data_IF_882719213491
#
_entry.id   IF_882719213491
#
_cell.length_a   1.000
_cell.length_b   1.000
_cell.length_c   1.000
_cell.angle_alpha   90.00
_cell.angle_beta   90.00
_cell.angle_gamma   90.00
#
_symmetry.space_group_name_H-M   'P 1'
#
loop_
_entity.id
_entity.type
_entity.pdbx_description
1 polymer ?
#
# COMPACT_ATOMS: atom_id res chain seq x y z
N UNK A 1 0.93 -3.35 -5.16
CA UNK A 1 0.46 -4.52 -4.66
C UNK A 1 -0.93 -4.00 -4.16
N UNK A 2 -2.06 -4.97 -4.37
CA UNK A 2 -3.25 -4.29 -3.83
C UNK A 2 -3.50 -3.66 -2.25
N UNK A 3 -2.07 -4.11 -1.56
CA UNK A 3 -2.64 -3.79 -0.22
C UNK A 3 -1.83 -2.31 -0.25
N UNK A 4 -1.10 -1.93 -0.85
CA UNK A 4 -0.67 -0.45 -0.79
C UNK A 4 -1.30 0.40 -1.38
N UNK A 5 -2.31 -0.18 -2.19
CA UNK A 5 -3.85 0.73 -2.91
C UNK A 5 -4.69 1.16 -2.08
N UNK A 6 -5.13 -0.36 -0.93
CA UNK A 6 -6.07 -0.16 -0.20
C UNK A 6 -5.34 0.97 1.50
N UNK A 7 -4.74 0.83 1.55
CA UNK A 7 -3.56 1.76 2.63
C UNK A 7 -3.50 2.88 1.76
N UNK A 8 -3.96 3.32 0.58
CA UNK A 8 -3.70 4.76 -0.28
C UNK A 8 -5.01 5.14 -0.50
N UNK A 9 -6.20 4.18 -0.84
CA UNK A 9 -7.47 4.38 -1.02
C UNK A 9 -8.38 4.65 -0.03
N UNK A 10 -8.25 4.27 1.05
CA UNK A 10 -9.13 4.30 2.43
C UNK A 10 -8.52 5.09 3.43
N UNK A 11 -7.65 5.25 3.33
CA UNK A 11 -6.90 6.11 4.00
C UNK A 11 -6.16 7.71 3.25
N UNK A 12 -7.00 8.52 3.37
CA UNK A 12 -6.66 10.12 3.31
C UNK A 12 -5.56 10.56 4.09
N UNK A 13 -5.27 9.60 5.44
CA UNK A 13 -4.39 10.00 6.30
C UNK A 13 -3.29 9.01 6.60
N UNK A 14 -2.63 8.30 5.16
CA UNK A 14 -1.17 8.06 5.34
C UNK A 14 -0.29 8.64 5.84
N UNK A 15 1.02 7.98 6.25
CA UNK A 15 1.95 9.15 7.28
C UNK A 15 2.52 10.64 6.48
N UNK A 16 1.94 10.87 5.91
CA UNK A 16 2.03 12.25 4.91
C UNK A 16 0.77 13.24 5.94
N UNK A 17 -0.14 12.46 6.01
CA UNK A 17 -1.02 13.72 6.67
C UNK A 17 -1.08 12.89 8.04
N UNK A 18 -0.35 12.55 8.92
CA UNK A 18 -0.44 11.97 10.79
C UNK A 18 0.36 13.21 11.08
N UNK A 19 -0.52 14.68 11.20
CA UNK A 19 0.40 15.76 11.96
C UNK A 19 -0.66 16.23 13.30
N UNK A 20 -0.15 16.97 14.07
CA UNK A 20 -0.92 17.92 15.08
C UNK A 20 -1.68 17.09 16.03
N UNK A 21 -2.82 17.83 16.73
CA UNK A 21 -3.72 16.90 17.63
C UNK A 21 -5.04 16.57 16.51
N UNK A 22 -5.14 15.50 16.08
CA UNK A 22 -6.41 15.38 15.75
C UNK A 22 -8.13 14.74 16.65
N UNK A 23 -8.91 15.21 16.37
CA UNK A 23 -9.82 15.19 17.66
C UNK A 23 -11.18 14.49 16.89
N UNK A 24 -11.06 14.39 15.81
CA UNK A 24 -12.04 13.15 15.73
C UNK A 24 -11.11 12.18 14.00
N UNK A 25 -11.43 10.84 14.12
CA UNK A 25 -10.53 9.76 13.14
C UNK A 25 -11.67 8.64 13.69
N UNK A 26 -11.90 8.46 12.28
CA UNK A 26 -12.74 6.94 12.28
C UNK A 26 -13.17 6.51 11.23
N UNK A 27 -13.50 5.19 11.03
CA UNK A 27 -14.03 4.76 9.92
C UNK A 27 -15.53 3.61 9.89
N UNK A 28 -15.73 3.11 8.69
CA UNK A 28 -16.41 1.88 9.09
C UNK A 28 -16.34 1.14 9.81
N UNK A 29 -16.74 0.16 11.12
CA UNK A 29 -17.07 -0.60 11.54
C UNK A 29 -17.76 -1.88 11.33
N UNK A 30 -17.47 -3.08 11.02
CA UNK A 30 -18.56 -4.08 11.29
C UNK A 30 -18.41 -4.67 12.21
N UNK A 31 -20.11 -4.89 12.94
CA UNK A 31 -19.89 -5.63 14.39
C UNK A 31 -19.70 -6.93 13.84
N UNK A 32 -19.37 -7.84 14.95
CA UNK A 32 -19.10 -9.34 14.80
C UNK A 32 -20.10 -10.36 14.55
N UNK A 33 -19.87 -11.37 14.10
CA UNK A 33 -21.42 -11.90 13.71
C UNK A 33 -21.96 -12.36 14.75
N UNK A 34 -21.82 -12.75 16.16
CA UNK A 34 -22.80 -12.92 17.39
C UNK A 34 -23.89 -11.33 17.17
N UNK A 35 -23.03 -10.28 17.03
CA UNK A 35 -23.65 -9.12 17.31
C UNK A 35 -24.64 -8.94 16.54
N UNK A 36 -24.16 -9.28 15.25
CA UNK A 36 -24.90 -8.92 13.78
C UNK A 36 -26.32 -9.96 14.22
N UNK A 37 -26.43 -10.68 14.41
CA UNK A 37 -27.67 -11.74 14.63
C UNK A 37 -29.05 -11.59 16.07
N UNK A 38 -28.44 -10.15 17.30
CA UNK A 38 -29.05 -9.76 17.73
C UNK A 38 -30.27 -8.43 17.31
N UNK A 39 -29.42 -8.28 15.67
CA UNK A 39 -30.53 -7.08 15.76
C UNK A 39 -30.69 -6.97 13.81
N UNK A 40 -30.34 -7.80 12.75
CA UNK A 40 -30.45 -8.17 11.73
C UNK A 40 -31.15 -9.43 11.84
N UNK A 41 -32.54 -9.48 11.09
CA UNK A 41 -33.56 -10.86 10.78
C UNK A 41 -32.92 -11.74 10.01
N UNK A 42 -33.04 -13.26 10.54
CA UNK A 42 -31.88 -14.34 9.64
C UNK A 42 -32.49 -14.33 8.40
N UNK A 43 -33.78 -13.85 7.81
CA UNK A 43 -34.56 -13.71 6.37
C UNK A 43 -33.50 -13.04 5.64
N UNK A 44 -33.01 -11.95 6.40
CA UNK A 44 -32.12 -10.68 5.63
C UNK A 44 -30.51 -11.25 5.88
N UNK A 45 -30.05 -12.00 6.61
CA UNK A 45 -28.56 -11.94 6.75
C UNK A 45 -27.56 -12.21 5.18
N UNK A 46 -28.66 -12.93 3.76
CA UNK A 46 -27.79 -13.27 3.44
C UNK A 46 -28.43 -13.29 2.43
N UNK A 47 -28.06 -12.74 0.98
CA UNK A 47 -27.08 -11.83 0.49
C UNK A 47 -27.20 -10.52 1.09
N UNK A 48 -25.79 -10.00 1.28
CA UNK A 48 -25.83 -8.77 1.78
C UNK A 48 -27.13 -7.70 0.86
N UNK A 49 -27.31 -6.57 1.26
CA UNK A 49 -28.08 -5.79 0.15
C UNK A 49 -27.00 -5.29 -0.95
N UNK A 50 -27.48 -5.28 -2.51
CA UNK A 50 -26.78 -5.28 -3.44
C UNK A 50 -26.52 -3.24 -3.44
N UNK A 51 -25.84 -2.84 -4.48
CA UNK A 51 -25.50 -1.22 -3.95
C UNK A 51 -26.99 -0.65 -4.58
N UNK A 52 -27.85 -1.18 -4.75
CA UNK A 52 -28.70 -0.41 -5.60
C UNK A 52 -29.48 -0.10 -4.01
N UNK A 53 -29.50 -1.31 -3.80
CA UNK A 53 -30.81 -1.31 -2.21
C UNK A 53 -29.89 -0.82 -1.20
N UNK A 54 -28.24 -0.41 -0.71
CA UNK A 54 -28.03 0.48 -0.33
C UNK A 54 -28.23 1.71 -0.38
N UNK A 55 -28.03 2.57 -1.46
CA UNK A 55 -28.64 3.65 -1.75
C UNK A 55 -29.78 4.52 -1.80
N UNK A 56 -31.05 3.28 -2.28
CA UNK A 56 -32.05 4.28 -2.23
C UNK A 56 -33.26 3.15 -1.90
N UNK A 57 -32.65 2.81 -0.77
CA UNK A 57 -33.86 1.52 -0.36
C UNK A 57 -33.81 2.02 1.30
N UNK A 58 -34.59 2.98 1.47
CA UNK A 58 -34.53 3.31 3.32
C UNK A 58 -35.43 2.23 3.81
N UNK A 59 -36.01 1.71 3.25
CA UNK A 59 -36.51 0.33 3.99
C UNK A 59 -36.37 -0.90 4.52
N UNK A 60 -34.69 -0.46 3.98
CA UNK A 60 -34.23 -1.96 3.78
C UNK A 60 -33.20 -2.26 5.35
N UNK A 61 -33.68 -3.04 6.02
CA UNK A 61 -33.32 -3.41 7.39
C UNK A 61 -31.71 -2.70 7.66
N UNK A 62 -30.67 -3.16 7.00
CA UNK A 62 -29.65 -3.30 7.00
C UNK A 62 -29.12 -1.48 7.05
N UNK A 63 -30.27 -0.62 6.12
CA UNK A 63 -29.89 0.97 6.00
C UNK A 63 -30.81 1.82 7.22
N UNK A 64 -31.53 0.69 8.18
CA UNK A 64 -31.94 1.08 9.41
C UNK A 64 -31.08 1.31 10.70
N UNK A 65 -30.31 0.70 10.67
CA UNK A 65 -28.80 0.18 11.22
C UNK A 65 -28.00 1.23 11.35
N UNK A 66 -28.12 2.01 10.01
CA UNK A 66 -27.34 3.11 9.98
C UNK A 66 -25.71 2.82 9.04
N UNK A 67 -25.41 2.24 8.49
CA UNK A 67 -24.27 2.43 7.63
C UNK A 67 -23.62 3.11 7.04
N UNK A 68 -24.22 4.83 7.09
CA UNK A 68 -22.92 5.93 6.85
C UNK A 68 -23.24 5.93 5.41
N UNK A 69 -24.86 5.86 4.80
CA UNK A 69 -24.61 5.79 3.36
C UNK A 69 -24.14 7.27 2.27
N UNK A 70 -24.70 7.86 3.77
CA UNK A 70 -24.19 9.85 2.96
C UNK A 70 -22.68 9.87 3.14
N UNK A 71 -22.05 9.07 3.72
CA UNK A 71 -20.71 9.31 4.45
C UNK A 71 -19.65 8.98 3.32
N UNK A 72 -18.50 9.66 3.20
CA UNK A 72 -17.50 8.86 2.09
C UNK A 72 -17.06 8.04 3.21
N UNK A 73 -16.19 7.96 4.18
CA UNK A 73 -15.31 7.01 5.26
C UNK A 73 -16.62 6.33 6.03
N UNK A 74 -17.67 5.71 5.80
CA UNK A 74 -18.35 4.74 6.43
C UNK A 74 -19.43 4.26 4.90
N UNK A 75 -19.66 4.81 3.89
CA UNK A 75 -20.14 4.29 2.79
C UNK A 75 -20.50 2.64 2.76
N UNK A 76 -22.03 2.14 2.65
CA UNK A 76 -22.28 0.53 2.64
C UNK A 76 -21.32 -0.19 1.63
N UNK A 77 -21.43 0.18 0.02
CA UNK A 77 -21.04 -0.22 -1.06
C UNK A 77 -19.83 0.17 -1.17
N UNK A 78 -18.67 1.08 -0.46
CA UNK A 78 -17.48 1.23 -0.62
C UNK A 78 -16.63 -0.13 0.45
N UNK A 79 -17.51 -0.40 1.84
CA UNK A 79 -17.04 -1.23 2.92
C UNK A 79 -17.18 -2.18 2.05
N UNK A 80 -18.29 -2.78 1.37
CA UNK A 80 -18.83 -4.14 1.41
C UNK A 80 -17.28 -4.51 -0.13
N UNK A 81 -16.88 -3.63 -1.04
CA UNK A 81 -16.24 -3.98 -1.78
C UNK A 81 -14.65 -3.85 -1.74
N UNK A 82 -14.80 -3.08 -0.49
CA UNK A 82 -13.44 -2.88 -0.19
C UNK A 82 -13.08 -4.66 0.37
N UNK A 83 -14.03 -4.83 1.04
CA UNK A 83 -13.90 -6.43 1.94
C UNK A 83 -13.72 -7.08 0.74
N UNK A 84 -14.58 -7.17 -0.25
CA UNK A 84 -14.77 -8.52 -1.38
C UNK A 84 -13.44 -7.91 -2.41
N UNK A 85 -12.51 -6.90 -2.21
CA UNK A 85 -11.46 -6.69 -3.07
C UNK A 85 -10.20 -7.17 -2.38
N UNK A 86 -10.27 -7.12 -0.90
CA UNK A 86 -9.00 -7.68 -0.15
C UNK A 86 -8.93 -8.95 -0.04
N UNK A 87 -10.16 -9.48 0.35
CA UNK A 87 -10.19 -10.80 1.07
C UNK A 87 -11.24 -11.56 0.14
N UNK A 88 -11.86 -12.03 -0.82
CA UNK A 88 -12.63 -12.17 -2.13
C UNK A 88 -14.17 -12.20 -1.54
N UNK A 89 -15.22 -12.74 -2.77
CA UNK A 89 -16.51 -13.11 -2.42
C UNK A 89 -16.71 -13.68 -1.10
N UNK A 90 -17.98 -13.55 -0.65
CA UNK A 90 -18.09 -14.31 1.04
C UNK A 90 -19.48 -15.80 0.28
N UNK A 91 -19.45 -16.48 0.83
CA UNK A 91 -20.68 -17.25 0.71
C UNK A 91 -21.53 -17.04 1.66
N UNK A 92 -21.64 -16.64 2.92
CA UNK A 92 -22.18 -16.00 3.47
C UNK A 92 -22.18 -15.14 4.66
N UNK A 93 -22.92 -15.09 5.60
CA UNK A 93 -22.81 -13.33 6.66
C UNK A 93 -21.46 -13.62 7.31
N UNK A 94 -21.34 -15.12 8.17
CA UNK A 94 -20.53 -15.17 8.82
C UNK A 94 -18.86 -14.99 8.33
N UNK A 95 -18.73 -15.78 7.20
CA UNK A 95 -17.62 -15.54 6.86
C UNK A 95 -17.18 -13.81 5.99
N UNK A 96 -18.35 -12.76 5.77
CA UNK A 96 -18.37 -11.97 5.43
C UNK A 96 -17.96 -10.83 7.05
N UNK A 97 -18.31 -11.24 7.95
CA UNK A 97 -18.27 -10.53 9.31
C UNK A 97 -16.64 -11.31 9.37
N UNK A 98 -15.74 -12.19 9.47
CA UNK A 98 -14.79 -12.62 9.56
C UNK A 98 -13.60 -11.71 8.65
N UNK A 99 -13.77 -11.68 7.56
CA UNK A 99 -13.42 -10.68 7.23
C UNK A 99 -13.38 -9.36 6.87
N UNK A 100 -14.64 -9.08 7.57
CA UNK A 100 -14.54 -7.35 7.69
C UNK A 100 -13.68 -7.16 9.14
N UNK A 101 -13.87 -8.06 9.89
CA UNK A 101 -13.25 -7.96 11.04
C UNK A 101 -11.42 -7.84 10.99
N UNK A 102 -10.86 -8.35 9.99
CA UNK A 102 -9.73 -8.29 9.18
C UNK A 102 -9.61 -6.72 8.44
N UNK A 103 -10.77 -6.40 7.76
CA UNK A 103 -10.12 -5.05 7.17
C UNK A 103 -10.10 -3.93 8.46
N UNK A 104 -11.58 -4.11 9.62
CA UNK A 104 -10.87 -3.11 10.54
C UNK A 104 -10.02 -3.23 11.55
N UNK A 105 -9.14 -4.39 11.26
CA UNK A 105 -7.55 -4.41 12.52
C UNK A 105 -7.01 -3.78 11.23
N UNK A 106 -6.92 -4.18 10.21
CA UNK A 106 -5.98 -3.63 9.24
C UNK A 106 -5.99 -1.70 9.89
N UNK A 107 -7.19 -1.34 9.26
CA UNK A 107 -7.73 -0.27 9.03
C UNK A 107 -7.30 0.91 10.32
N UNK A 108 -7.89 0.23 11.35
CA UNK A 108 -7.51 0.78 12.87
C UNK A 108 -5.93 1.16 13.07
N UNK A 109 -5.30 0.08 12.55
CA UNK A 109 -3.63 0.21 12.85
C UNK A 109 -3.17 0.73 11.90
N UNK A 110 -3.62 0.85 10.88
CA UNK A 110 -2.62 1.88 10.10
C UNK A 110 -3.36 3.26 10.63
N UNK A 111 -4.18 3.70 10.66
CA UNK A 111 -4.47 4.82 11.25
C UNK A 111 -3.66 5.84 12.35
N UNK A 112 -3.11 4.71 13.75
CA UNK A 112 -2.62 4.79 14.76
C UNK A 112 -1.67 4.65 14.52
N UNK A 113 -0.16 4.30 13.46
CA UNK A 113 0.86 3.84 12.94
C UNK A 113 1.43 5.23 12.15
N UNK A 114 -0.19 5.93 11.22
CA UNK A 114 0.58 6.89 10.71
C UNK A 114 0.51 7.99 11.74
N UNK A 115 0.21 8.29 13.06
CA UNK A 115 0.68 9.10 13.78
C UNK A 115 1.85 8.35 14.54
N UNK A 116 1.89 7.38 14.63
CA UNK A 116 3.24 6.73 15.76
C UNK A 116 4.57 7.08 15.24
N UNK A 117 4.11 7.17 13.37
CA UNK A 117 5.37 7.32 12.20
C UNK A 117 5.63 8.91 12.84
N UNK A 118 5.20 9.73 13.68
CA UNK A 118 5.58 11.51 13.15
C UNK A 118 5.34 11.90 14.95
N UNK A 119 5.11 10.84 15.60
CA UNK A 119 5.50 10.55 17.21
C UNK A 119 6.42 11.53 17.82
N UNK A 120 6.48 12.51 18.69
CA UNK A 120 7.23 13.65 19.23
C UNK A 120 7.87 14.69 17.83
N UNK A 121 7.47 14.64 16.71
CA UNK A 121 8.04 15.72 16.00
C UNK A 121 7.06 16.69 15.07
N UNK A 122 5.53 16.13 14.76
CA UNK A 122 4.50 16.58 14.09
C UNK A 122 3.11 16.05 14.88
N UNK A 123 2.87 14.57 15.07
CA UNK A 123 1.77 14.23 16.02
C UNK A 123 2.15 14.51 17.29
N UNK A 124 0.99 15.52 17.74
CA UNK A 124 0.75 15.20 19.04
C UNK A 124 0.01 14.46 19.76
N UNK A 125 -1.17 14.13 19.08
CA UNK A 125 -2.52 13.03 19.58
C UNK A 125 -3.17 13.03 18.63
N UNK A 126 -4.35 11.59 18.98
CA UNK A 126 -5.53 11.06 18.18
C UNK A 126 -6.83 10.90 18.80
N UNK A 127 -7.43 11.49 18.82
CA UNK A 127 -9.05 11.24 19.24
C UNK A 127 -10.28 10.12 18.12
N UNK A 128 -10.36 9.18 18.79
CA UNK A 128 -11.05 8.34 18.33
C UNK A 128 -12.54 8.90 17.66
N UNK A 129 -13.05 8.64 16.96
CA UNK A 129 -14.54 8.87 16.78
C UNK A 129 -15.09 7.74 16.07
N UNK A 130 -15.89 6.82 16.59
CA UNK A 130 -16.13 6.99 18.36
C UNK A 130 -16.09 5.32 19.08
N UNK A 131 -16.19 5.30 20.22
CA UNK A 131 -15.56 4.02 20.92
C UNK A 131 -16.29 2.93 20.66
N UNK A 132 -17.74 3.92 21.19
CA UNK A 132 -18.97 2.89 20.98
C UNK A 132 -20.41 3.78 20.73
N UNK A 133 -21.48 2.96 19.86
CA UNK A 133 -22.51 3.68 19.22
C UNK A 133 -23.89 3.45 20.31
N UNK A 134 -24.55 4.56 20.23
CA UNK A 134 -25.85 4.95 21.02
C UNK A 134 -27.04 3.64 20.75
N UNK A 135 -27.20 3.03 19.52
CA UNK A 135 -27.50 1.71 19.16
C UNK A 135 -26.94 0.92 18.08
N UNK A 136 -27.48 -0.24 17.90
CA UNK A 136 -26.73 -1.05 17.37
C UNK A 136 -26.53 -0.59 15.71
N UNK A 137 -25.53 -0.60 15.05
CA UNK A 137 -25.11 0.41 14.02
C UNK A 137 -23.90 -0.42 13.75
N UNK A 138 -23.66 -0.19 12.20
CA UNK A 138 -22.33 0.02 11.55
C UNK A 138 -21.27 0.94 11.63
N UNK A 139 -20.88 1.71 12.22
CA UNK A 139 -20.27 2.53 12.00
C UNK A 139 -19.51 3.44 13.01
N UNK A 140 -18.45 3.38 12.93
CA UNK A 140 -17.49 4.68 13.73
C UNK A 140 -17.56 3.66 15.51
N UNK A 141 -16.90 2.53 15.37
CA UNK A 141 -17.22 2.23 16.97
C UNK A 141 -15.84 0.73 17.05
N UNK A 142 -15.59 0.95 18.24
CA UNK A 142 -14.50 -0.47 18.73
C UNK A 142 -15.18 -1.77 19.87
N UNK A 143 -15.89 -0.71 20.06
CA UNK A 143 -17.04 -1.39 21.02
C UNK A 143 -18.53 -1.52 20.20
N UNK A 144 -18.74 -2.85 19.61
CA UNK A 144 -20.33 -2.45 19.07
C UNK A 144 -20.86 -2.47 20.15
N UNK A 145 -22.54 -2.18 19.80
CA UNK A 145 -23.65 -1.89 20.81
C UNK A 145 -23.92 -2.91 21.71
N UNK A 146 -23.27 -4.35 21.75
CA UNK A 146 -23.36 -5.17 22.63
C UNK A 146 -22.04 -5.26 23.75
N UNK A 147 -21.14 -4.61 23.55
CA UNK A 147 -20.12 -4.29 23.85
C UNK A 147 -18.94 -5.33 23.67
N UNK A 148 -18.93 -6.36 22.80
CA UNK A 148 -17.83 -6.95 21.97
C UNK A 148 -17.04 -6.06 21.28
N UNK A 149 -15.38 -6.13 21.41
CA UNK A 149 -14.55 -5.69 21.20
C UNK A 149 -14.48 -5.76 19.59
N UNK A 150 -14.26 -4.93 18.29
CA UNK A 150 -14.62 -5.45 16.72
C UNK A 150 -13.01 -5.33 16.92
N UNK A 151 -13.17 -5.91 15.16
CA UNK A 151 -11.21 -5.68 14.98
C UNK A 151 -10.93 -4.44 14.95
N UNK A 152 -11.62 -3.13 15.26
CA UNK A 152 -10.95 -2.06 14.92
C UNK A 152 -10.03 -1.46 16.56
N UNK A 153 -11.02 -2.20 17.29
CA UNK A 153 -10.24 -2.29 18.98
C UNK A 153 -8.88 -3.18 18.82
N UNK A 154 -8.96 -4.75 17.95
CA UNK A 154 -7.69 -5.29 18.14
C UNK A 154 -6.75 -4.83 17.41
N UNK A 155 -7.16 -3.67 15.76
CA UNK A 155 -6.42 -3.06 15.67
C UNK A 155 -5.40 -1.98 16.50
N UNK A 156 -6.19 -0.82 17.06
CA UNK A 156 -5.55 0.09 17.71
C UNK A 156 -4.90 -0.44 18.82
N UNK A 157 -5.39 -1.35 19.40
CA UNK A 157 -4.78 -1.89 20.65
C UNK A 157 -3.09 -2.54 20.01
N UNK A 158 -3.40 -3.05 19.03
CA UNK A 158 -2.05 -3.46 18.20
C UNK A 158 -0.66 -2.08 18.24
N UNK A 159 -1.33 -1.53 17.76
CA UNK A 159 -0.90 -0.06 17.04
C UNK A 159 -0.09 0.68 18.20
N UNK A 160 -0.62 0.58 19.80
CA UNK A 160 -0.66 1.53 20.86
C UNK A 160 0.46 0.75 21.60
N UNK A 161 0.94 -0.59 21.31
CA UNK A 161 1.74 -1.31 22.22
C UNK A 161 3.10 0.01 22.52
N UNK A 162 3.47 -0.48 23.71
CA UNK A 162 4.62 0.71 24.14
C UNK A 162 6.04 0.43 23.31
N UNK A 163 6.17 -0.93 23.09
CA UNK A 163 6.89 -1.41 22.09
C UNK A 163 6.14 -1.99 20.62
N UNK A 164 6.63 -0.83 19.51
CA UNK A 164 5.90 -1.33 18.33
C UNK A 164 7.06 -1.17 17.24
N UNK A 165 6.38 -2.31 16.65
CA UNK A 165 7.29 -2.16 15.13
C UNK A 165 6.18 -2.16 13.79
N UNK A 166 6.51 -1.50 13.26
CA UNK A 166 5.30 -0.87 12.00
C UNK A 166 5.91 -0.61 10.72
N UNK A 167 5.67 -0.98 9.87
CA UNK A 167 5.45 -1.10 7.75
C UNK A 167 4.92 -0.24 7.61
N UNK A 168 5.80 0.92 6.75
CA UNK A 168 5.06 2.05 6.59
C UNK A 168 4.96 2.26 4.99
N UNK A 169 3.20 1.83 4.21
CA UNK A 169 3.24 1.52 3.07
C UNK A 169 3.89 2.30 1.95
N UNK A 170 4.12 3.55 2.53
CA UNK A 170 4.04 4.82 1.45
C UNK A 170 5.57 4.68 1.13
N UNK A 171 6.66 4.44 1.85
CA UNK A 171 8.47 4.65 1.62
C UNK A 171 8.75 2.93 2.09
N UNK A 172 7.84 2.06 2.53
CA UNK A 172 8.59 0.62 2.94
C UNK A 172 9.42 0.27 4.00
N UNK A 173 9.72 2.02 4.63
CA UNK A 173 10.40 1.38 5.83
C UNK A 173 9.52 1.15 7.37
N UNK A 174 10.46 -0.13 7.85
CA UNK A 174 10.29 -0.80 9.40
C UNK A 174 11.17 0.24 10.03
N UNK A 175 10.38 0.38 11.30
CA UNK A 175 10.50 2.09 12.02
C UNK A 175 9.62 0.38 13.36
N UNK A 176 10.96 1.36 14.34
CA UNK A 176 10.52 1.17 15.70
C UNK A 176 10.22 1.68 16.63
N UNK A 177 8.95 2.35 17.66
CA UNK A 177 8.51 3.05 18.15
C UNK A 177 8.58 2.55 19.75
N UNK A 178 9.05 3.46 20.06
CA UNK A 178 9.20 2.90 21.64
C UNK A 178 8.83 4.18 22.64
N UNK A 179 7.66 3.91 23.32
CA UNK A 179 7.19 4.86 24.14
C UNK A 179 7.27 4.47 25.58
N UNK A 180 8.09 3.83 25.73
CA UNK A 180 8.31 3.28 27.32
C UNK A 180 9.78 4.45 27.79
N UNK A 181 9.85 4.38 28.86
CA UNK A 181 10.86 5.46 29.51
C UNK A 181 11.89 4.86 29.90
N UNK A 182 12.20 3.73 28.82
CA UNK A 182 13.74 2.99 29.04
C UNK A 182 14.10 3.15 27.74
N UNK A 183 15.42 2.87 27.58
CA UNK A 183 16.26 2.54 26.39
C UNK A 183 15.41 1.19 25.57
N UNK A 184 15.42 0.75 24.60
CA UNK A 184 16.04 -0.59 24.15
C UNK A 184 17.41 -0.54 22.99
N UNK A 185 17.82 -1.78 23.66
CA UNK A 185 19.33 -2.12 23.22
C UNK A 185 19.33 -2.90 23.07
N UNK A 186 19.88 -3.25 21.71
CA UNK A 186 20.34 -4.74 21.05
C UNK A 186 19.17 -5.34 21.06
N UNK A 187 17.96 -4.81 20.15
CA UNK A 187 16.40 -5.92 19.48
C UNK A 187 16.96 -5.92 18.64
N UNK A 188 16.29 -7.44 17.91
CA UNK A 188 16.77 -7.53 16.53
C UNK A 188 15.02 -7.01 15.92
N UNK A 189 14.87 -6.11 14.90
CA UNK A 189 13.35 -5.85 13.89
C UNK A 189 13.81 -6.70 12.91
N UNK A 190 12.62 -7.29 12.54
CA UNK A 190 12.40 -9.19 11.64
C UNK A 190 11.19 -8.44 11.07
N UNK A 191 11.41 -8.34 9.73
CA UNK A 191 9.95 -8.39 8.54
C UNK A 191 10.29 -9.68 7.75
N UNK A 192 9.73 -10.61 7.40
CA UNK A 192 9.17 -11.63 6.38
C UNK A 192 7.97 -11.36 6.00
N UNK A 193 7.99 -11.70 4.41
CA UNK A 193 6.96 -11.50 3.51
C UNK A 193 6.51 -12.91 3.13
N UNK A 194 5.32 -13.13 3.07
CA UNK A 194 4.53 -14.50 2.76
C UNK A 194 3.75 -14.15 1.50
N UNK A 195 3.47 -15.41 1.12
CA UNK A 195 2.33 -15.55 -0.11
C UNK A 195 1.32 -15.83 0.31
N UNK A 196 -0.21 -15.83 -0.48
CA UNK A 196 -1.57 -15.83 0.40
C UNK A 196 -1.47 -17.19 0.39
N UNK A 197 -0.64 -18.51 0.41
CA UNK A 197 -0.61 -19.79 0.67
C UNK A 197 0.38 -20.12 1.64
N UNK A 198 0.61 -18.88 2.76
CA UNK A 198 1.50 -19.00 3.72
C UNK A 198 2.93 -19.35 3.56
N UNK A 199 3.31 -19.04 2.21
CA UNK A 199 4.44 -19.48 2.25
C UNK A 199 5.95 -18.60 2.45
N UNK A 200 6.41 -18.49 3.15
CA UNK A 200 7.82 -17.49 3.06
C UNK A 200 8.44 -16.91 1.47
N UNK A 201 8.29 -15.87 1.40
CA UNK A 201 9.50 -15.73 0.18
C UNK A 201 10.19 -14.77 0.85
N UNK A 202 11.47 -15.38 1.48
CA UNK A 202 12.79 -15.01 1.76
C UNK A 202 13.73 -14.05 1.08
N UNK A 203 13.66 -13.74 -0.12
CA UNK A 203 14.24 -12.82 -1.03
C UNK A 203 13.55 -11.36 -0.88
N UNK A 204 12.34 -11.33 -0.13
CA UNK A 204 12.02 -9.76 0.63
C UNK A 204 12.06 -9.69 1.99
N UNK A 205 12.32 -11.26 2.69
CA UNK A 205 12.71 -10.58 4.23
C UNK A 205 13.76 -10.23 4.63
N UNK A 206 13.81 -9.33 5.60
CA UNK A 206 15.31 -8.72 6.52
C UNK A 206 15.26 -9.52 7.50
N UNK A 207 16.23 -8.83 8.60
CA UNK A 207 16.43 -8.65 9.92
C UNK A 207 17.72 -8.01 10.08
N UNK A 208 17.58 -6.45 11.30
CA UNK A 208 18.72 -6.13 11.53
C UNK A 208 18.54 -5.18 13.05
N UNK A 209 19.81 -5.82 13.66
CA UNK A 209 19.71 -4.75 14.91
C UNK A 209 19.50 -3.42 14.99
N UNK A 210 18.61 -3.15 16.19
CA UNK A 210 18.30 -1.63 16.10
C UNK A 210 18.27 -1.08 17.49
N UNK A 211 18.76 -0.22 17.77
CA UNK A 211 18.35 0.31 19.41
C UNK A 211 17.38 1.47 19.50
N UNK A 212 16.74 1.64 20.35
CA UNK A 212 15.81 2.99 20.18
C UNK A 212 15.87 3.55 21.55
N UNK A 213 15.98 4.61 21.62
CA UNK A 213 16.10 5.69 23.01
C UNK A 213 14.77 5.34 23.60
N UNK A 214 14.75 5.94 24.75
CA UNK A 214 12.94 5.81 25.76
C UNK A 214 12.63 7.11 25.25
N UNK A 215 11.57 7.39 24.72
CA UNK A 215 10.50 8.24 24.24
C UNK A 215 11.19 8.59 22.79
N UNK A 216 11.39 7.25 21.64
CA UNK A 216 11.58 7.90 20.34
C UNK A 216 11.31 6.96 19.44
N UNK A 217 11.53 7.39 18.08
CA UNK A 217 11.42 6.53 17.17
C UNK A 217 12.85 5.86 16.76
N UNK A 218 13.20 4.90 15.77
CA UNK A 218 14.39 4.27 15.34
C UNK A 218 13.43 3.43 13.89
N UNK A 219 14.53 3.96 12.39
CA UNK A 219 14.27 3.69 11.52
C UNK A 219 15.47 2.22 11.33
N UNK A 220 14.66 1.04 11.19
CA UNK A 220 15.18 -0.13 11.32
C UNK A 220 15.86 -0.66 9.81
N UNK A 221 14.99 -0.75 8.69
CA UNK A 221 15.49 -0.94 7.70
C UNK A 221 14.23 -0.25 6.39
N UNK A 222 14.36 -0.33 5.31
CA UNK A 222 13.44 -0.50 4.02
C UNK A 222 13.41 -1.60 3.92
N UNK A 223 12.18 -2.31 3.59
CA UNK A 223 12.06 -3.60 2.36
C UNK A 223 12.10 -2.86 0.93
N UNK A 224 12.51 -3.69 0.29
CA UNK A 224 12.86 -3.42 -1.52
C UNK A 224 11.83 -4.63 -1.74
N UNK A 225 10.50 -4.19 -2.38
CA UNK A 225 9.71 -5.71 -2.87
C UNK A 225 10.04 -6.00 -4.46
N UNK A 226 11.10 -6.29 -5.01
CA UNK A 226 11.66 -5.94 -6.33
C UNK A 226 13.22 -6.27 -6.30
N UNK A 227 13.40 -7.25 -5.31
CA UNK A 227 15.34 -7.49 -5.02
C UNK A 227 16.19 -8.08 -6.61
N UNK A 228 14.85 -8.83 -7.29
CA UNK A 228 15.24 -8.68 -8.50
C UNK A 228 14.90 -7.65 -9.92
N UNK A 229 14.73 -6.87 -9.32
CA UNK A 229 14.64 -5.70 -10.26
C UNK A 229 16.21 -5.03 -10.44
N UNK A 230 17.11 -5.16 -10.87
CA UNK A 230 18.53 -4.45 -10.90
C UNK A 230 18.26 -3.24 -10.93
N UNK A 231 17.27 -2.28 -11.65
CA UNK A 231 17.16 -1.39 -12.16
C UNK A 231 16.30 -0.18 -10.88
N UNK A 232 16.03 -1.06 -10.12
CA UNK A 232 15.00 -0.46 -8.47
C UNK A 232 16.22 0.61 -7.58
N UNK A 233 15.92 1.71 -7.66
CA UNK A 233 16.38 2.70 -6.70
C UNK A 233 17.66 2.99 -7.43
N UNK A 234 17.70 2.88 -8.66
CA UNK A 234 19.27 3.42 -9.72
C UNK A 234 19.28 4.91 -10.20
N UNK A 235 20.21 5.32 -10.51
CA UNK A 235 20.45 6.36 -11.37
C UNK A 235 20.34 6.33 -12.79
N UNK A 236 19.01 6.92 -12.84
CA UNK A 236 18.74 7.18 -14.24
C UNK A 236 19.18 8.63 -15.01
N UNK A 237 19.32 8.47 -16.31
CA UNK A 237 19.67 9.81 -16.99
C UNK A 237 18.83 10.01 -18.30
N UNK A 238 18.28 10.97 -18.95
CA UNK A 238 17.59 11.04 -19.91
C UNK A 238 17.86 12.29 -20.58
N UNK A 239 17.62 12.27 -21.76
CA UNK A 239 17.58 13.27 -23.41
C UNK A 239 16.67 14.35 -22.77
N UNK A 240 15.63 14.01 -22.43
CA UNK A 240 14.67 14.97 -22.04
C UNK A 240 14.09 15.31 -20.97
N UNK A 241 13.10 15.89 -20.42
CA UNK A 241 11.75 15.64 -19.63
C UNK A 241 10.51 16.53 -19.56
N UNK A 242 9.32 16.21 -20.12
CA UNK A 242 8.54 17.76 -19.29
C UNK A 242 8.40 18.13 -18.28
N UNK A 243 8.64 17.70 -17.26
CA UNK A 243 8.62 18.24 -15.59
C UNK A 243 9.38 17.51 -14.58
N UNK A 244 9.88 17.94 -13.13
CA UNK A 244 9.70 17.03 -12.21
C UNK A 244 9.52 16.10 -12.33
N UNK A 245 7.99 15.59 -11.93
CA UNK A 245 7.13 14.75 -11.66
C UNK A 245 7.11 13.54 -12.65
N UNK A 246 8.05 14.29 -13.95
CA UNK A 246 7.88 13.33 -15.22
C UNK A 246 9.98 13.08 -15.42
N UNK A 247 10.27 13.21 -14.34
CA UNK A 247 12.03 12.53 -14.87
C UNK A 247 12.46 11.79 -14.85
N UNK A 248 13.93 11.39 -15.46
CA UNK A 248 14.20 10.38 -15.50
C UNK A 248 13.89 9.28 -14.48
N UNK A 249 14.03 9.88 -13.08
CA UNK A 249 14.05 8.86 -11.84
C UNK A 249 13.14 8.06 -11.30
N UNK A 250 11.69 8.56 -11.98
CA UNK A 250 10.41 7.82 -11.93
C UNK A 250 10.24 6.76 -12.31
N UNK A 251 11.42 6.26 -13.46
CA UNK A 251 11.79 5.01 -14.33
C UNK A 251 11.96 3.73 -13.13
N UNK A 252 12.91 4.01 -12.61
CA UNK A 252 13.58 3.49 -11.23
C UNK A 252 13.14 3.25 -9.38
N UNK A 253 11.68 3.73 -9.75
CA UNK A 253 11.17 4.45 -8.05
C UNK A 253 10.46 3.70 -7.55
N UNK A 254 10.12 2.45 -8.57
CA UNK A 254 9.13 1.15 -8.36
C UNK A 254 7.65 1.62 -8.07
N UNK A 255 7.45 2.64 -8.56
CA UNK A 255 6.14 3.85 -8.37
C UNK A 255 5.41 2.88 -9.61
N UNK A 256 3.70 2.46 -9.92
CA UNK A 256 3.53 2.15 -10.58
C UNK A 256 2.55 3.25 -11.17
N UNK A 257 2.92 4.74 -10.87
CA UNK A 257 1.63 5.62 -11.26
C UNK A 257 2.62 6.60 -11.52
N UNK A 258 3.80 6.42 -11.47
CA UNK A 258 5.37 7.18 -11.65
C UNK A 258 5.38 7.16 -13.09
N UNK A 259 6.52 7.76 -14.02
CA UNK A 259 6.76 7.59 -15.42
C UNK A 259 7.65 8.86 -15.53
N UNK A 260 8.52 8.14 -16.40
CA UNK A 260 9.56 9.51 -17.41
C UNK A 260 8.84 9.66 -18.30
N UNK A 261 9.11 10.93 -18.81
CA UNK A 261 7.95 11.49 -20.09
C UNK A 261 9.15 12.49 -20.42
N UNK A 262 9.89 12.55 -21.59
CA UNK A 262 10.43 13.04 -22.53
C UNK A 262 9.93 14.34 -23.13
N UNK A 263 11.14 14.98 -23.61
CA UNK A 263 9.72 16.28 -24.82
C UNK A 263 8.97 15.18 -26.01
N UNK A 264 8.27 16.22 -27.00
CA UNK A 264 7.60 15.33 -27.70
C UNK A 264 8.47 15.59 -29.34
N UNK A 265 9.71 15.21 -29.21
CA UNK A 265 10.59 15.14 -30.59
C UNK A 265 11.09 14.06 -30.40
N UNK A 266 11.61 13.46 -31.69
CA UNK A 266 12.60 12.19 -32.05
C UNK A 266 14.11 12.72 -32.40
N UNK A 267 14.73 11.80 -32.03
CA UNK A 267 15.23 10.40 -30.87
C UNK A 267 15.10 11.17 -29.30
N UNK A 268 14.27 10.57 -28.60
CA UNK A 268 14.51 10.54 -27.32
C UNK A 268 15.12 9.42 -26.51
N UNK A 269 16.02 9.32 -25.68
CA UNK A 269 16.56 8.12 -24.68
C UNK A 269 16.50 8.85 -23.11
N UNK A 270 16.61 7.22 -22.40
CA UNK A 270 16.91 7.13 -20.97
C UNK A 270 17.63 5.92 -20.52
N UNK A 271 18.78 6.31 -19.90
CA UNK A 271 19.50 5.52 -19.45
C UNK A 271 19.68 4.75 -18.10
N UNK A 272 20.02 3.89 -17.37
CA UNK A 272 19.86 3.36 -16.09
C UNK A 272 21.53 2.75 -15.76
N UNK A 273 21.92 3.61 -14.79
CA UNK A 273 23.23 3.22 -14.25
C UNK A 273 23.01 1.64 -13.17
N UNK A 274 23.06 0.79 -13.16
CA UNK A 274 23.13 -0.58 -12.27
C UNK A 274 23.84 -0.24 -11.35
N UNK A 275 25.46 0.60 -10.93
CA UNK A 275 26.60 0.62 -10.19
C UNK A 275 27.17 -0.05 -10.32
N UNK A 276 27.46 -1.50 -11.25
CA UNK A 276 28.31 -2.61 -11.60
C UNK A 276 27.85 -3.29 -12.57
N UNK A 277 28.84 -3.83 -13.62
CA UNK A 277 28.35 -4.85 -13.92
C UNK A 277 27.85 -5.98 -13.61
N UNK A 278 26.11 -6.08 -14.17
CA UNK A 278 25.60 -7.08 -13.70
C UNK A 278 24.81 -8.17 -14.98
N UNK A 279 24.76 -9.33 -14.70
CA UNK A 279 24.24 -9.88 -15.71
C UNK A 279 22.15 -9.48 -16.04
N UNK A 280 21.79 -9.50 -17.05
CA UNK A 280 20.77 -8.81 -17.08
C UNK A 280 20.22 -9.98 -17.99
N UNK A 281 19.31 -10.63 -17.28
CA UNK A 281 17.90 -11.56 -18.46
C UNK A 281 17.19 -11.08 -18.82
N UNK A 282 16.48 -10.20 -18.45
CA UNK A 282 15.70 -9.58 -19.09
C UNK A 282 15.33 -8.55 -19.04
N UNK A 283 14.56 -7.48 -19.61
CA UNK A 283 14.00 -6.10 -19.47
C UNK A 283 12.28 -6.20 -19.29
N UNK A 284 11.75 -5.60 -18.94
CA UNK A 284 10.51 -5.25 -18.70
C UNK A 284 9.70 -3.42 -19.18
N UNK A 285 9.82 -3.43 -20.24
CA UNK A 285 9.26 -1.92 -20.57
C UNK A 285 7.81 -1.80 -19.89
N UNK A 286 7.07 -0.89 -18.88
CA UNK A 286 6.06 -0.75 -19.12
C UNK A 286 5.42 1.05 -19.61
N UNK A 287 5.11 0.84 -20.70
CA UNK A 287 4.46 2.13 -21.60
C UNK A 287 3.26 2.35 -20.88
N UNK A 288 3.13 4.06 -21.11
CA UNK A 288 1.57 4.74 -21.01
C UNK A 288 0.77 4.59 -22.19
N UNK A 289 -0.61 5.30 -22.39
CA UNK A 289 -0.44 4.95 -23.78
C UNK A 289 0.42 5.59 -24.74
N UNK A 290 1.15 6.55 -24.62
CA UNK A 290 2.06 7.17 -25.27
C UNK A 290 3.47 6.16 -25.99
N UNK A 291 3.77 5.70 -26.53
CA UNK A 291 4.98 5.07 -26.62
C UNK A 291 5.67 5.09 -28.13
N UNK A 292 7.14 4.69 -28.33
CA UNK A 292 8.01 4.59 -29.11
C UNK A 292 7.32 3.53 -30.40
N UNK A 293 7.24 3.69 -31.04
CA UNK A 293 6.79 2.73 -32.24
C UNK A 293 7.88 2.03 -32.76
N UNK A 294 9.20 2.59 -32.90
CA UNK A 294 10.94 2.09 -33.39
C UNK A 294 11.55 2.40 -32.05
N UNK A 295 11.93 1.42 -31.41
CA UNK A 295 13.07 1.50 -30.14
C UNK A 295 14.34 0.79 -30.32
N UNK A 296 15.06 0.76 -29.79
CA UNK A 296 16.34 -0.08 -28.86
C UNK A 296 16.73 -0.04 -27.55
N UNK A 297 16.92 -1.32 -27.59
CA UNK A 297 17.76 -1.41 -26.21
C UNK A 297 19.16 -1.85 -26.35
N UNK A 298 20.13 -0.86 -25.57
CA UNK A 298 21.21 -0.64 -26.04
C UNK A 298 22.14 -0.72 -24.17
N UNK A 299 23.47 -1.46 -24.69
CA UNK A 299 24.35 -1.41 -22.88
C UNK A 299 25.42 -0.99 -23.46
N UNK A 300 25.89 -0.85 -22.08
CA UNK A 300 27.27 -0.08 -22.10
C UNK A 300 27.97 -1.00 -20.93
N UNK A 301 29.40 -0.14 -20.86
CA UNK A 301 29.99 0.04 -19.48
C UNK A 301 30.37 0.95 -18.72
N UNK A 302 30.51 2.40 -19.86
CA UNK A 302 31.37 3.66 -19.61
C UNK A 302 30.38 4.74 -19.70
N UNK A 303 29.02 4.42 -19.98
CA UNK A 303 27.93 5.20 -20.80
C UNK A 303 28.38 6.10 -21.57
N UNK A 304 29.58 5.78 -23.31
CA UNK A 304 29.88 6.31 -23.88
C UNK A 304 29.98 5.20 -25.04
N UNK A 305 30.02 3.99 -25.28
CA UNK A 305 29.81 2.69 -26.52
C UNK A 305 28.82 2.10 -25.89
N UNK A 306 27.77 2.07 -26.85
CA UNK A 306 26.52 1.63 -26.83
C UNK A 306 26.15 0.39 -27.82
N UNK A 307 25.97 -0.79 -27.16
CA UNK A 307 25.94 -1.71 -28.25
C UNK A 307 24.18 -2.52 -28.21
N UNK A 308 23.85 -2.35 -29.32
CA UNK A 308 22.47 -2.64 -29.49
C UNK A 308 21.90 -4.01 -29.13
N UNK A 309 21.35 -4.78 -28.01
CA UNK A 309 21.03 -5.93 -27.65
C UNK A 309 19.56 -6.08 -28.04
N UNK A 310 18.54 -4.90 -28.53
CA UNK A 310 17.22 -5.58 -28.99
C UNK A 310 16.56 -4.10 -30.12
N UNK A 311 16.33 -4.48 -30.76
CA UNK A 311 15.23 -3.57 -31.40
C UNK A 311 14.18 -3.85 -31.78
N UNK A 312 13.02 -3.16 -31.66
CA UNK A 312 11.72 -2.78 -32.02
C UNK A 312 10.98 -2.16 -32.77
N UNK A 313 10.57 -2.59 -34.16
CA UNK A 313 10.13 -1.96 -35.25
C UNK A 313 8.68 -1.46 -35.28
N UNK A 314 7.67 -2.35 -34.46
CA UNK A 314 6.33 -1.66 -34.29
C UNK A 314 6.14 -2.18 -32.84
N UNK A 315 6.38 -1.30 -31.95
CA UNK A 315 6.08 -1.19 -30.67
C UNK A 315 4.16 -0.92 -30.24
N UNK A 316 3.79 -1.67 -29.64
CA UNK A 316 2.47 -2.09 -29.45
C UNK A 316 1.94 -0.98 -27.87
N UNK A 317 3.23 -0.45 -27.35
CA UNK A 317 2.88 0.03 -26.07
C UNK A 317 2.36 -1.37 -25.09
N UNK A 318 1.38 -0.76 -23.95
CA UNK A 318 1.51 -1.51 -22.62
C UNK A 318 2.94 -1.85 -21.73
N UNK A 319 2.68 -3.59 -21.51
CA UNK A 319 4.05 -4.13 -20.40
C UNK A 319 4.45 -5.07 -21.88
N UNK A 320 5.63 -4.97 -22.11
CA UNK A 320 6.41 -5.36 -23.04
C UNK A 320 7.74 -6.38 -22.00
N UNK A 321 7.85 -7.58 -22.13
CA UNK A 321 9.03 -8.45 -21.51
C UNK A 321 9.82 -8.71 -22.86
N UNK A 322 11.34 -8.84 -22.32
CA UNK A 322 12.12 -8.31 -23.57
C UNK A 322 12.75 -9.37 -23.54
N UNK A 323 13.40 -10.64 -23.27
CA UNK A 323 14.46 -12.01 -22.77
C UNK A 323 15.65 -11.23 -23.44
N UNK A 324 17.31 -11.32 -22.43
CA UNK A 324 18.04 -11.03 -22.89
C UNK A 324 19.42 -12.35 -22.79
N UNK A 325 19.89 -12.75 -23.88
CA UNK A 325 20.48 -14.24 -23.33
C UNK A 325 21.99 -13.33 -23.31
N UNK A 326 22.73 -13.61 -22.31
CA UNK A 326 23.93 -13.38 -22.02
C UNK A 326 24.50 -11.72 -22.09
N UNK A 327 23.79 -11.31 -22.10
CA UNK A 327 23.92 -9.64 -21.89
C UNK A 327 24.59 -9.79 -20.59
N UNK A 328 25.72 -8.75 -20.22
CA UNK A 328 26.15 -8.49 -19.08
C UNK A 328 26.75 -7.03 -19.37
N UNK A 329 26.04 -6.58 -18.17
CA UNK A 329 26.36 -4.60 -18.87
C UNK A 329 26.32 -3.94 -17.16
N UNK A 330 26.73 -2.98 -16.84
CA UNK A 330 26.70 -1.50 -16.05
C UNK A 330 25.47 -0.88 -16.57
N UNK A 331 25.67 -0.31 -17.56
CA UNK A 331 24.35 0.79 -18.22
C UNK A 331 23.34 -0.14 -19.07
N UNK A 332 21.79 0.38 -19.03
CA UNK A 332 21.05 -0.22 -20.08
C UNK A 332 20.32 1.46 -20.35
N UNK A 333 20.14 1.57 -22.03
CA UNK A 333 19.62 2.12 -22.36
C UNK A 333 18.56 1.99 -23.59
N UNK A 334 17.23 2.52 -23.24
CA UNK A 334 16.20 2.61 -24.15
C UNK A 334 16.74 4.52 -25.32
N UNK A 335 16.12 3.95 -26.03
CA UNK A 335 16.07 4.96 -27.45
C UNK A 335 14.98 4.54 -28.39
N UNK A 336 13.87 5.67 -28.25
CA UNK A 336 13.08 5.89 -29.03
C UNK A 336 13.36 6.33 -30.39
N UNK A 337 13.05 5.84 -31.12
CA UNK A 337 13.81 6.36 -32.74
C UNK A 337 11.95 7.40 -33.41
N UNK A 338 11.03 6.84 -33.20
CA UNK A 338 10.04 7.47 -33.41
C UNK A 338 8.61 6.99 -33.06
#
# INVERSE_FOLDING_TARGET
>A
SAASDVYKRQYPYGIDHGYGMRTEIGTATFPTFESIKEFIPQKDWWPLPTDEQFKNDDDNVWNKHFFGKEASNANPVNYKNSVNTQYGESSGLEEFCEKAQMLNIEVMKGMYEAWNDKMWNDAAGLLIWMSHPAYPSFVWQTYDYYYDPTGAYWGAKKACEPLHIQWNASNNNIKVINTTAKDLKGAIAKAAIYNLNGKEVPAYGQAKQVDVAASNIAEAFSLNFNPFNLAYGKKAVASSSTGASKSASMVTDGGAGSRWESAYSDPQWIYIDLGKEEKIEKAILKWEAACAKKYELQVSNDAQEWKTVYANKDGRGGTEQIELEHVTARYVKLVGIS
#
